data_IF_197728671607
#
_entry.id   IF_197728671607
#
_cell.length_a   1.000
_cell.length_b   1.000
_cell.length_c   1.000
_cell.angle_alpha   90.00
_cell.angle_beta   90.00
_cell.angle_gamma   90.00
#
_symmetry.space_group_name_H-M   'P 1'
#
loop_
_entity.id
_entity.type
_entity.pdbx_description
1 polymer ?
#
# COMPACT_ATOMS: atom_id res chain seq x y z
N UNK A 1 1.99 1.98 -12.55
CA UNK A 1 3.32 1.22 -11.55
C UNK A 1 2.09 -0.21 -11.43
N UNK A 2 2.94 -1.23 -10.98
CA UNK A 2 2.73 -2.57 -10.50
C UNK A 2 2.79 -2.13 -9.16
N UNK A 3 1.66 -2.75 -8.27
CA UNK A 3 1.18 -2.81 -6.64
C UNK A 3 0.40 -4.26 -6.53
N UNK A 4 0.76 -4.90 -5.60
CA UNK A 4 0.07 -5.89 -4.93
C UNK A 4 -1.00 -5.58 -4.56
N UNK A 5 -2.04 -6.27 -4.83
CA UNK A 5 -3.96 -5.75 -4.97
C UNK A 5 -4.11 -6.75 -4.09
N UNK A 6 -5.07 -6.68 -3.09
CA UNK A 6 -5.78 -7.60 -1.88
C UNK A 6 -7.40 -7.38 -2.07
N UNK A 7 -7.63 -8.57 -3.34
CA UNK A 7 -9.05 -8.36 -3.88
C UNK A 7 -9.96 -9.21 -3.12
N UNK A 8 -9.85 -9.92 -2.46
CA UNK A 8 -10.73 -10.95 -1.52
C UNK A 8 -9.41 -11.55 -0.56
N UNK A 9 -10.10 -11.88 0.48
CA UNK A 9 -9.53 -12.91 1.63
C UNK A 9 -9.21 -14.18 1.20
N UNK A 10 -8.22 -14.40 1.70
CA UNK A 10 -7.24 -15.77 1.34
C UNK A 10 -6.03 -16.56 1.66
N UNK A 11 -5.85 -17.67 0.53
CA UNK A 11 -4.38 -18.08 1.03
C UNK A 11 -3.55 -17.04 0.32
N UNK A 12 -2.08 -17.20 -0.56
CA UNK A 12 -1.47 -16.70 -0.94
C UNK A 12 -1.38 -16.05 -2.50
N UNK A 13 -2.17 -17.22 -2.65
CA UNK A 13 -3.06 -16.80 -4.28
C UNK A 13 -3.78 -15.81 -4.28
N UNK A 14 -4.45 -15.29 -3.09
CA UNK A 14 -5.25 -14.24 -3.32
C UNK A 14 -4.63 -12.95 -3.64
N UNK A 15 -3.37 -12.53 -3.31
CA UNK A 15 -2.95 -11.80 -3.82
C UNK A 15 -2.02 -11.59 -5.15
N UNK A 16 -2.72 -10.46 -5.58
CA UNK A 16 -2.49 -10.22 -7.50
C UNK A 16 -1.93 -9.05 -7.70
N UNK A 17 -0.79 -9.08 -8.64
CA UNK A 17 -0.16 -7.71 -8.70
C UNK A 17 -0.63 -7.04 -10.04
N UNK A 18 -1.09 -6.10 -9.91
CA UNK A 18 -1.78 -5.06 -11.03
C UNK A 18 -0.90 -4.14 -11.33
N UNK A 19 -1.47 -3.85 -12.51
CA UNK A 19 -0.90 -2.20 -12.86
C UNK A 19 -2.03 -1.17 -12.76
N UNK A 20 -1.86 -0.32 -11.80
CA UNK A 20 -2.36 0.68 -11.36
C UNK A 20 -1.98 2.52 -11.74
N UNK A 21 -2.51 3.17 -11.59
CA UNK A 21 -2.20 4.44 -11.75
C UNK A 21 -1.05 4.97 -10.59
N UNK A 22 -0.29 5.70 -10.86
CA UNK A 22 0.31 5.88 -9.97
C UNK A 22 -0.16 7.26 -8.86
N UNK A 23 0.32 6.97 -7.38
CA UNK A 23 -0.87 8.12 -6.75
C UNK A 23 -0.15 9.05 -6.71
N UNK A 24 -1.13 9.99 -6.44
CA UNK A 24 -0.60 11.51 -6.28
C UNK A 24 -1.35 12.21 -5.20
N UNK A 25 0.50 13.05 -4.35
CA UNK A 25 -0.85 13.11 -3.12
C UNK A 25 -1.67 14.25 -3.06
N UNK A 26 -2.35 13.86 -1.78
CA UNK A 26 -3.79 15.13 -1.87
C UNK A 26 -2.54 16.33 -0.83
N UNK A 27 -3.38 17.18 -0.25
CA UNK A 27 -3.47 18.30 0.37
C UNK A 27 -2.97 17.98 2.10
N UNK A 28 -1.21 18.26 2.00
CA UNK A 28 -0.73 17.48 3.05
C UNK A 28 -0.11 15.83 3.13
N UNK A 29 -0.05 15.52 2.17
CA UNK A 29 0.97 14.37 1.77
C UNK A 29 1.77 14.72 1.10
N UNK A 30 2.70 13.69 0.93
CA UNK A 30 3.80 13.66 -0.01
C UNK A 30 4.00 12.11 -0.48
N UNK A 31 4.33 12.05 -1.97
CA UNK A 31 4.95 10.76 -2.51
C UNK A 31 6.12 10.39 -2.22
N UNK A 32 6.15 8.78 -1.72
CA UNK A 32 7.24 8.38 -1.82
C UNK A 32 7.43 7.38 -2.88
N UNK A 33 9.06 7.61 -3.80
CA UNK A 33 9.59 6.64 -4.52
C UNK A 33 10.23 5.15 -3.31
N UNK A 34 9.01 4.26 -3.56
CA UNK A 34 9.57 3.04 -2.57
C UNK A 34 10.71 2.38 -3.33
N UNK A 35 11.93 2.00 -1.83
CA UNK A 35 12.83 1.29 -2.24
C UNK A 35 12.95 0.09 -1.44
N UNK A 36 12.33 -0.07 -0.62
CA UNK A 36 12.08 -1.61 0.29
C UNK A 36 10.77 -1.09 1.12
N UNK A 37 10.31 -2.35 1.24
CA UNK A 37 9.04 -2.98 1.85
C UNK A 37 9.33 -3.90 3.06
N UNK A 38 9.21 -3.55 4.29
CA UNK A 38 8.97 -4.77 5.14
C UNK A 38 7.83 -5.55 5.16
N UNK A 39 7.67 -6.79 5.08
CA UNK A 39 6.46 -7.88 5.48
C UNK A 39 6.10 -8.27 6.93
N UNK A 40 5.09 -8.00 7.28
CA UNK A 40 4.78 -8.06 9.05
C UNK A 40 3.69 -9.27 8.97
N UNK A 41 3.42 -9.90 9.70
CA UNK A 41 2.28 -11.11 10.62
C UNK A 41 1.03 -10.26 10.13
N UNK A 42 0.95 -8.64 10.47
CA UNK A 42 -0.09 -8.36 10.34
C UNK A 42 -0.90 -8.23 9.01
N UNK A 43 0.39 -8.45 7.87
CA UNK A 43 -0.48 -8.29 6.23
C UNK A 43 -0.87 -9.70 6.31
N UNK A 44 -0.20 -10.90 6.97
CA UNK A 44 -0.58 -12.17 6.54
C UNK A 44 -2.45 -12.26 7.48
N UNK A 45 -2.42 -11.69 8.36
CA UNK A 45 -3.67 -11.69 8.96
C UNK A 45 -4.69 -10.69 8.34
N UNK A 46 -4.31 -9.82 7.19
CA UNK A 46 -5.07 -9.15 6.20
C UNK A 46 -5.54 -9.84 5.09
N UNK A 47 -4.70 -10.72 4.96
CA UNK A 47 -4.70 -11.24 3.73
C UNK A 47 -5.56 -12.44 4.21
N UNK A 48 -5.80 -12.61 5.11
CA UNK A 48 -6.75 -14.29 5.42
C UNK A 48 -8.09 -13.52 6.07
N UNK A 49 -8.18 -11.79 6.09
CA UNK A 49 -9.43 -11.49 6.54
C UNK A 49 -9.55 -11.48 8.01
N UNK A 50 -8.41 -11.56 8.87
CA UNK A 50 -7.93 -11.47 10.75
C UNK A 50 -7.86 -10.16 11.22
N UNK A 51 -7.52 -9.21 10.37
CA UNK A 51 -6.94 -7.75 11.08
C UNK A 51 -8.04 -7.19 10.98
N UNK A 52 -8.96 -6.41 12.30
CA UNK A 52 -9.97 -5.75 12.29
C UNK A 52 -9.45 -4.56 11.67
N UNK A 53 -8.14 -3.94 11.21
CA UNK A 53 -8.40 -2.40 11.19
C UNK A 53 -7.56 -2.43 9.55
N UNK A 54 -7.72 -3.57 8.86
CA UNK A 54 -7.54 -3.50 7.62
C UNK A 54 -8.53 -3.14 6.70
N UNK A 55 -8.27 -1.92 5.59
CA UNK A 55 -9.20 -1.37 5.02
C UNK A 55 -10.42 -2.30 4.17
N UNK A 56 -11.49 -1.43 3.46
CA UNK A 56 -12.33 -2.32 2.63
C UNK A 56 -11.89 -2.84 1.23
N UNK A 57 -11.95 -3.96 0.42
CA UNK A 57 -11.47 -4.74 -0.19
C UNK A 57 -11.94 -4.25 -1.43
N UNK A 58 -11.33 -3.90 -2.64
CA UNK A 58 -9.88 -4.20 -2.92
C UNK A 58 -9.08 -3.07 -2.35
N UNK A 59 -7.45 -3.53 -1.75
CA UNK A 59 -6.72 -2.39 -1.27
C UNK A 59 -5.63 -2.90 -1.48
N UNK A 60 -4.09 -2.05 -1.30
CA UNK A 60 -2.81 -2.43 -1.64
C UNK A 60 -2.77 -2.79 -0.49
N UNK A 61 -1.87 -3.80 -0.17
CA UNK A 61 -1.63 -4.43 0.95
C UNK A 61 0.00 -3.86 1.25
N UNK A 62 0.07 -3.39 2.54
CA UNK A 62 1.47 -3.16 3.23
C UNK A 62 1.63 -2.35 3.84
N UNK A 63 1.85 -2.41 4.93
CA UNK A 63 2.16 -1.66 6.18
C UNK A 63 3.68 -0.72 6.57
N UNK A 64 4.49 -0.67 5.73
CA UNK A 64 5.62 -0.05 5.68
C UNK A 64 6.73 0.02 4.69
N UNK A 65 7.41 0.89 4.74
CA UNK A 65 8.11 0.94 3.00
C UNK A 65 9.32 2.10 3.70
N UNK A 66 9.98 2.07 2.87
CA UNK A 66 11.37 3.24 2.94
C UNK A 66 11.88 3.42 1.57
N UNK A 67 11.77 4.98 1.54
CA UNK A 67 12.43 5.43 -0.05
C UNK A 67 12.63 6.93 0.57
N UNK A 68 12.48 7.76 -1.07
CA UNK A 68 13.13 9.08 -1.16
C UNK A 68 11.61 9.77 -1.67
N UNK A 69 11.43 10.58 -1.05
CA UNK A 69 10.23 11.65 -1.30
C UNK A 69 10.40 12.35 -2.54
N UNK A 70 9.36 12.03 -3.61
CA UNK A 70 9.40 12.43 -5.13
C UNK A 70 8.44 13.73 -5.17
N UNK A 71 7.43 13.61 -4.78
CA UNK A 71 6.28 14.70 -4.77
C UNK A 71 5.53 15.21 -3.63
N UNK A 72 5.20 16.31 -3.58
CA UNK A 72 4.80 17.30 -2.35
C UNK A 72 3.41 17.75 -3.07
N UNK A 73 2.44 17.47 -1.88
CA UNK A 73 1.08 17.42 -1.86
C UNK A 73 0.98 19.21 -1.58
N UNK A 74 -0.28 19.84 -1.94
CA UNK A 74 -0.68 20.95 -1.20
C UNK A 74 -0.14 21.37 -0.16
N UNK A 75 0.46 22.98 0.42
CA UNK A 75 0.46 22.68 1.94
C UNK A 75 2.03 22.78 2.48
N UNK A 76 2.73 21.33 1.66
CA UNK A 76 3.78 20.60 2.51
C UNK A 76 5.11 21.44 2.03
N UNK A 77 5.88 21.76 2.89
CA UNK A 77 6.90 21.83 2.57
C UNK A 77 8.09 21.28 3.06
N UNK A 78 9.36 21.45 1.17
CA UNK A 78 10.50 20.77 1.50
C UNK A 78 11.15 20.70 2.94
#
# INVERSE_FOLDING_TARGET
MRAIILERHGGPEALRVREVPGPRPAAGEVRVQIEAIGVNYAEVLSRKGLYGWAPALPYTLGMEATGTIDMLGAGVEP
#
